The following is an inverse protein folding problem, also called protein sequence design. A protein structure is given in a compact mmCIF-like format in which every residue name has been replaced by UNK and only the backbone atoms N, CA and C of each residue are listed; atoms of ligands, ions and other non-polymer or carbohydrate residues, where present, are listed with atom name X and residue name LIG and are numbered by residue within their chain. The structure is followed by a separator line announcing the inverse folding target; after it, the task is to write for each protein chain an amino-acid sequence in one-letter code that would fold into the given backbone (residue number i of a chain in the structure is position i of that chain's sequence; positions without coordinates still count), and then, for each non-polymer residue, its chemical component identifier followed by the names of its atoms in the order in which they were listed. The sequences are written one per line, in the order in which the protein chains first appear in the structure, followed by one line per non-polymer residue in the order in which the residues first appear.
data_IF_686306095691
#
_entry.id   IF_686306095691
#
_cell.length_a   1.000
_cell.length_b   1.000
_cell.length_c   1.000
_cell.angle_alpha   90.00
_cell.angle_beta   90.00
_cell.angle_gamma   90.00
#
_symmetry.space_group_name_H-M   'P 1'
#
loop_
_entity.id
_entity.type
_entity.pdbx_description
1 polymer ?
#
# COMPACT_ATOMS: atom_id res chain seq x y z
N UNK A 1 0.01 7.55 -16.28
CA UNK A 1 0.67 6.15 -15.77
C UNK A 1 -0.36 5.71 -14.86
N UNK A 2 -0.68 4.15 -14.90
CA UNK A 2 -1.00 3.61 -14.53
C UNK A 2 -1.06 3.93 -12.79
N UNK A 3 -1.73 3.93 -11.65
CA UNK A 3 -1.54 3.70 -10.59
C UNK A 3 -2.24 2.96 -9.52
N UNK A 4 -1.54 2.09 -8.93
CA UNK A 4 -1.57 0.95 -7.86
C UNK A 4 -1.53 1.30 -6.30
N UNK A 5 -2.56 1.34 -5.57
CA UNK A 5 -2.60 1.37 -3.72
C UNK A 5 -2.69 0.37 -3.05
N UNK A 6 -2.22 0.23 -2.76
CA UNK A 6 -2.23 -1.77 -1.51
C UNK A 6 -1.72 -0.93 -0.27
N UNK A 7 -2.62 -1.32 0.56
CA UNK A 7 -2.88 -0.81 1.87
C UNK A 7 -2.93 -2.53 2.48
N UNK A 8 -2.65 -2.56 4.18
CA UNK A 8 -2.98 -3.93 5.02
C UNK A 8 -3.52 -2.63 6.22
N UNK A 9 -4.94 -2.91 6.86
CA UNK A 9 -4.78 -2.29 8.04
C UNK A 9 -4.73 -1.19 8.27
N UNK A 10 -4.18 -0.02 9.40
CA UNK A 10 -3.73 1.00 9.15
C UNK A 10 -3.72 1.60 8.34
N UNK A 11 -2.91 1.05 7.36
CA UNK A 11 -1.45 1.44 5.98
C UNK A 11 -2.30 2.51 5.31
N UNK A 12 -3.32 1.96 5.31
CA UNK A 12 -4.87 3.34 4.84
C UNK A 12 -5.00 4.50 4.99
N UNK A 13 -4.55 4.74 5.99
CA UNK A 13 -4.63 5.72 6.64
C UNK A 13 -3.61 6.54 6.31
N UNK A 14 -2.06 6.48 5.81
CA UNK A 14 -1.30 7.37 5.36
C UNK A 14 -1.50 7.08 3.41
N UNK A 15 -1.91 6.29 2.88
CA UNK A 15 -2.26 6.52 1.48
C UNK A 15 -3.60 6.83 1.42
N UNK A 16 -4.17 7.46 1.92
CA UNK A 16 -5.69 8.37 2.00
C UNK A 16 -5.78 9.34 0.90
N UNK A 17 -4.29 10.22 1.54
CA UNK A 17 -3.77 11.63 1.00
C UNK A 17 -3.50 11.28 -0.76
N UNK A 18 -2.81 10.05 -0.89
CA UNK A 18 -2.22 9.96 -2.69
C UNK A 18 -3.92 9.75 -3.41
N UNK A 19 -4.88 8.88 -2.62
CA UNK A 19 -5.85 8.21 -2.94
C UNK A 19 -6.68 9.75 -3.69
N UNK A 20 -6.72 10.63 -2.56
CA UNK A 20 -7.51 12.28 -3.28
C UNK A 20 -6.64 13.01 -3.79
N UNK A 21 -5.41 12.88 -4.06
CA UNK A 21 -4.52 13.32 -4.79
C UNK A 21 -4.53 12.88 -6.50
N UNK A 22 -4.96 11.56 -6.93
CA UNK A 22 -5.55 11.18 -7.74
C UNK A 22 -6.64 11.22 -8.46
N UNK A 23 -7.99 11.25 -7.57
CA UNK A 23 -9.27 11.45 -7.64
C UNK A 23 -9.59 13.10 -8.33
N UNK A 24 -8.64 13.72 -7.56
CA UNK A 24 -9.06 14.92 -7.65
C UNK A 24 -8.19 16.06 -9.07
N UNK A 25 -7.16 15.08 -9.52
CA UNK A 25 -6.44 15.03 -10.92
C UNK A 25 -6.56 13.69 -12.10
N UNK A 26 -7.60 13.35 -11.93
CA UNK A 26 -7.90 11.90 -12.79
C UNK A 26 -7.58 11.93 -13.97
N UNK A 27 -8.24 12.89 -14.82
CA UNK A 27 -7.36 13.31 -16.05
C UNK A 27 -6.10 13.20 -16.17
N UNK A 28 -5.07 13.39 -15.30
CA UNK A 28 -3.50 12.93 -15.09
C UNK A 28 -3.07 11.16 -15.48
N UNK A 29 -3.76 10.45 -15.31
CA UNK A 29 -3.69 9.38 -14.69
C UNK A 29 -4.51 7.82 -15.40
N UNK A 30 -3.89 7.27 -15.83
CA UNK A 30 -5.03 6.04 -16.18
C UNK A 30 -5.59 5.46 -15.63
N UNK A 31 -5.41 4.09 -15.80
CA UNK A 31 -5.88 3.44 -14.74
C UNK A 31 -5.78 3.47 -13.35
N UNK A 32 -6.55 3.39 -12.35
CA UNK A 32 -6.78 3.91 -10.93
C UNK A 32 -7.05 2.36 -9.61
N UNK A 33 -6.30 2.11 -9.20
CA UNK A 33 -6.74 0.31 -8.44
C UNK A 33 -6.15 0.86 -7.18
N UNK A 34 -6.70 0.35 -6.00
CA UNK A 34 -6.97 0.36 -4.63
C UNK A 34 -7.07 -0.78 -4.19
N UNK A 35 -5.81 -1.99 -3.60
CA UNK A 35 -6.28 -2.91 -3.32
C UNK A 35 -6.00 -2.82 -1.54
N UNK A 36 -7.04 -3.82 -0.93
CA UNK A 36 -7.22 -3.40 0.51
C UNK A 36 -7.19 -4.24 1.06
N UNK A 37 -6.61 -4.39 1.94
CA UNK A 37 -6.25 -6.01 3.08
C UNK A 37 -7.45 -5.51 4.79
N UNK A 38 -7.82 -6.17 5.67
CA UNK A 38 -7.56 -6.55 7.31
C UNK A 38 -7.75 -7.63 7.56
N UNK A 39 -8.19 -7.32 8.53
CA UNK A 39 -8.12 -8.71 9.42
C UNK A 39 -9.63 -9.51 9.26
N UNK A 40 -10.67 -8.33 9.52
CA UNK A 40 -12.43 -8.83 9.41
C UNK A 40 -12.78 -7.60 9.15
N UNK A 41 -13.71 -7.70 8.76
CA UNK A 41 -14.70 -6.74 8.38
C UNK A 41 -15.11 -5.44 8.95
N UNK A 42 -14.99 -5.52 9.98
CA UNK A 42 -14.65 -5.01 11.26
C UNK A 42 -14.01 -3.96 11.84
N UNK A 43 -12.80 -4.42 11.22
CA UNK A 43 -11.20 -3.50 11.34
C UNK A 43 -11.11 -2.70 9.36
N UNK A 44 -12.09 -2.60 8.94
CA UNK A 44 -12.09 -2.02 7.61
C UNK A 44 -12.00 -0.57 8.21
N UNK A 45 -10.71 0.29 8.06
CA UNK A 45 -11.04 1.72 7.95
C UNK A 45 -11.76 1.98 6.67
N UNK A 46 -12.20 3.73 7.20
CA UNK A 46 -13.17 4.44 6.05
C UNK A 46 -13.81 3.35 5.26
N UNK A 47 -14.92 2.93 6.29
CA UNK A 47 -16.02 2.58 5.23
C UNK A 47 -16.79 2.52 4.21
N UNK A 48 -17.52 3.44 4.83
CA UNK A 48 -18.49 4.42 4.27
C UNK A 48 -17.27 4.93 2.52
N UNK A 49 -16.22 5.77 2.74
CA UNK A 49 -14.85 5.93 1.65
C UNK A 49 -15.13 4.89 0.51
N UNK A 50 -14.75 3.43 1.18
CA UNK A 50 -14.41 2.62 0.06
C UNK A 50 -15.41 2.18 -0.26
N UNK A 51 -16.97 2.10 -0.08
CA UNK A 51 -18.30 1.55 -0.80
C UNK A 51 -18.44 3.24 -1.27
N UNK A 52 -18.20 4.63 -1.34
CA UNK A 52 -17.88 5.24 -2.54
C UNK A 52 -16.97 5.29 -3.65
N UNK A 53 -15.86 4.94 -3.20
CA UNK A 53 -14.92 4.93 -4.53
C UNK A 53 -15.27 3.59 -5.06
N UNK A 54 -15.70 2.71 -4.43
CA UNK A 54 -16.14 1.01 -5.21
C UNK A 54 -16.97 1.51 -5.66
N UNK A 55 -17.75 2.54 -5.62
CA UNK A 55 -18.90 2.74 -6.96
C UNK A 55 -18.44 3.58 -8.15
N UNK A 56 -17.59 4.31 -7.88
CA UNK A 56 -16.96 5.10 -9.31
C UNK A 56 -16.58 4.03 -10.28
N UNK A 57 -16.69 4.71 -11.52
CA UNK A 57 -16.63 3.96 -12.77
C UNK A 57 -14.90 3.85 -13.10
N UNK A 58 -14.52 5.24 -12.21
CA UNK A 58 -12.63 5.59 -12.76
C UNK A 58 -11.77 5.24 -12.06
N UNK A 59 -12.37 4.42 -10.83
CA UNK A 59 -11.40 3.64 -9.95
C UNK A 59 -11.72 2.52 -9.82
N UNK A 60 -11.19 1.45 -9.52
CA UNK A 60 -11.28 -0.06 -9.35
C UNK A 60 -10.71 -0.19 -7.60
N UNK A 61 -11.54 -0.72 -6.89
CA UNK A 61 -11.53 -0.99 -5.35
C UNK A 61 -11.57 -2.65 -4.95
N UNK A 62 -10.55 -3.15 -4.89
CA UNK A 62 -10.70 -4.78 -4.58
C UNK A 62 -10.34 -4.76 -2.58
N UNK A 63 -10.98 -5.33 -2.15
CA UNK A 63 -11.27 -5.38 -0.64
C UNK A 63 -10.77 -6.98 -0.34
N UNK A 64 -10.21 -7.11 0.71
CA UNK A 64 -10.09 -8.59 1.55
C UNK A 64 -10.04 -9.01 2.59
N UNK A 65 -10.32 -10.06 3.32
CA UNK A 65 -10.34 -10.20 4.57
C UNK A 65 -9.62 -11.29 5.30
N UNK A 66 -9.07 -11.25 6.08
CA UNK A 66 -8.01 -12.98 6.46
C UNK A 66 -9.41 -13.67 6.99
N UNK A 67 -10.31 -12.94 7.82
CA UNK A 67 -11.41 -13.76 8.18
C UNK A 67 -12.65 -13.06 8.07
N UNK A 68 -13.23 -14.04 7.29
CA UNK A 68 -14.68 -13.82 7.11
C UNK A 68 -15.68 -13.94 8.35
N UNK A 69 -16.87 -12.77 8.30
CA UNK A 69 -17.92 -12.58 9.40
C UNK A 69 -19.25 -12.89 8.42
N UNK A 70 -20.42 -13.28 9.20
CA UNK A 70 -21.33 -13.70 8.61
C UNK A 70 -21.96 -12.35 7.91
N UNK A 71 -22.03 -12.25 6.59
CA UNK A 71 -22.94 -11.32 5.89
C UNK A 71 -21.41 -10.88 4.83
N UNK A 72 -20.56 -11.02 5.12
CA UNK A 72 -19.24 -10.74 3.92
C UNK A 72 -19.42 -11.33 2.79
N UNK A 73 -19.19 -10.12 1.57
CA UNK A 73 -19.54 -11.14 0.19
C UNK A 73 -18.30 -11.04 -0.38
N UNK A 74 -16.85 -10.16 -0.14
CA UNK A 74 -16.00 -9.81 -0.37
C UNK A 74 -15.14 -10.64 -0.19
N UNK A 75 -13.67 -10.47 -1.05
CA UNK A 75 -12.10 -11.68 -1.26
C UNK A 75 -12.33 -11.97 0.39
N UNK A 76 -11.41 -13.12 0.86
CA UNK A 76 -11.77 -13.87 1.50
C UNK A 76 -9.73 -14.44 1.67
N UNK A 77 -8.91 -13.88 2.15
CA UNK A 77 -8.07 -14.36 2.10
C UNK A 77 -6.77 -12.68 2.46
N UNK A 78 -5.27 -13.03 2.48
CA UNK A 78 -4.49 -11.94 2.82
C UNK A 78 -4.36 -11.26 1.37
N UNK A 79 -4.26 -9.55 1.33
CA UNK A 79 -4.40 -8.80 0.30
C UNK A 79 -2.93 -8.72 -1.07
N UNK A 80 -2.42 -9.65 -0.95
CA UNK A 80 -1.51 -10.03 -2.00
C UNK A 80 -2.47 -11.23 -3.02
N UNK A 81 -3.46 -11.43 -2.58
CA UNK A 81 -4.24 -12.50 -3.46
C UNK A 81 -5.06 -11.38 -4.55
N UNK A 82 -5.11 -10.21 -4.15
CA UNK A 82 -5.94 -9.24 -5.21
C UNK A 82 -4.84 -8.59 -6.13
N UNK A 83 -3.38 -8.97 -6.12
CA UNK A 83 -2.51 -8.58 -6.94
C UNK A 83 -2.84 -9.14 -8.53
N UNK A 84 -3.02 -8.58 -9.70
CA UNK A 84 -3.32 -8.94 -10.72
C UNK A 84 -4.92 -9.28 -11.39
N UNK A 85 -5.82 -8.95 -10.35
CA UNK A 85 -6.70 -8.93 -10.41
C UNK A 85 -7.51 -7.26 -11.01
N UNK A 86 -6.95 -6.96 -11.22
CA UNK A 86 -6.94 -4.82 -11.24
C UNK A 86 -6.92 -4.64 -12.37
N UNK A 87 -7.41 -4.10 -13.48
CA UNK A 87 -7.30 -3.44 -14.36
C UNK A 87 -5.56 -2.54 -14.36
N UNK A 88 -4.52 -2.84 -14.54
CA UNK A 88 -3.82 -1.78 -14.82
C UNK A 88 -2.32 -2.60 -15.54
N UNK A 89 -1.64 -2.21 -16.53
CA UNK A 89 -0.65 -2.40 -16.76
C UNK A 89 0.52 -2.38 -15.77
N UNK A 90 1.51 -3.48 -15.62
CA UNK A 90 2.41 -3.53 -14.96
C UNK A 90 4.13 -2.80 -15.53
N UNK A 91 3.91 -2.60 -16.99
CA UNK A 91 4.95 -2.13 -17.40
C UNK A 91 4.79 -0.21 -16.96
N UNK A 92 3.93 0.20 -17.07
CA UNK A 92 3.74 1.87 -16.60
C UNK A 92 3.05 1.78 -15.09
N UNK A 93 2.78 1.01 -14.25
CA UNK A 93 2.23 0.59 -13.02
C UNK A 93 2.91 1.85 -12.26
N UNK A 94 2.58 2.99 -11.37
CA UNK A 94 3.39 3.44 -10.08
C UNK A 94 2.79 2.95 -9.18
N UNK A 95 3.32 1.78 -8.23
CA UNK A 95 2.77 1.27 -7.13
C UNK A 95 2.98 2.03 -5.88
N UNK A 96 2.07 2.51 -4.82
CA UNK A 96 2.14 2.62 -2.93
C UNK A 96 1.63 1.63 -2.65
N UNK A 97 2.88 1.01 -1.51
CA UNK A 97 2.18 0.09 -0.19
C UNK A 97 2.42 0.97 1.17
N UNK A 98 1.45 0.61 1.59
CA UNK A 98 1.40 0.60 3.14
C UNK A 98 0.73 -0.38 4.41
N UNK A 99 1.41 -1.03 4.99
CA UNK A 99 0.69 -2.15 6.18
C UNK A 99 1.97 -2.41 6.80
N UNK A 100 1.68 -3.72 7.82
CA UNK A 100 2.46 -4.29 8.32
C UNK A 100 4.17 -4.76 7.33
N UNK A 101 4.95 -4.48 7.99
CA UNK A 101 6.19 -4.82 6.97
C UNK A 101 6.20 -6.10 6.08
N UNK A 102 5.16 -7.44 6.81
CA UNK A 102 5.32 -8.43 6.19
C UNK A 102 4.55 -8.76 4.87
N UNK A 103 3.32 -7.87 4.97
CA UNK A 103 2.44 -7.45 3.45
C UNK A 103 3.22 -6.57 2.57
N UNK A 104 3.94 -5.55 3.20
CA UNK A 104 4.69 -4.59 1.97
C UNK A 104 5.79 -5.45 1.28
N UNK A 105 6.24 -6.45 1.98
CA UNK A 105 7.58 -7.33 1.80
C UNK A 105 6.50 -8.23 0.45
N UNK A 106 5.98 -9.06 0.78
CA UNK A 106 5.06 -10.16 -0.32
C UNK A 106 3.84 -9.45 -1.43
N UNK A 107 3.74 -7.79 -0.77
CA UNK A 107 2.93 -7.87 -1.93
C UNK A 107 3.50 -6.50 -2.69
N UNK A 108 5.13 -6.08 -2.38
CA UNK A 108 6.22 -5.91 -3.03
C UNK A 108 6.55 -6.89 -4.56
N UNK A 109 6.84 -7.68 -4.08
CA UNK A 109 7.35 -9.29 -4.47
C UNK A 109 6.14 -9.79 -5.53
N UNK A 110 4.73 -9.96 -5.41
CA UNK A 110 3.86 -10.19 -6.08
C UNK A 110 3.96 -9.34 -6.78
N UNK A 111 3.79 -8.19 -6.79
CA UNK A 111 3.75 -7.05 -7.53
C UNK A 111 4.76 -7.15 -9.02
N UNK A 112 6.01 -7.70 -8.35
CA UNK A 112 7.49 -7.70 -9.56
C UNK A 112 7.46 -9.04 -10.26
N UNK A 113 6.71 -9.89 -9.86
CA UNK A 113 6.15 -11.44 -10.24
C UNK A 113 5.12 -11.00 -11.14
N UNK A 114 4.62 -9.92 -11.40
CA UNK A 114 3.85 -9.72 -12.16
C UNK A 114 4.17 -8.15 -13.54
N UNK A 115 5.30 -8.09 -12.79
CA UNK A 115 6.34 -7.51 -14.26
C UNK A 115 6.51 -5.70 -13.56
N UNK A 116 5.94 -5.48 -12.09
CA UNK A 116 6.06 -4.31 -11.95
C UNK A 116 7.99 -3.94 -11.41
N UNK A 117 8.67 -3.24 -12.25
CA UNK A 117 9.88 -2.76 -11.77
C UNK A 117 10.35 -2.24 -9.72
N UNK A 118 10.90 -2.12 -9.37
CA UNK A 118 11.05 -2.25 -8.28
C UNK A 118 11.36 -0.66 -7.88
N UNK A 119 11.74 0.07 -8.60
CA UNK A 119 12.07 1.51 -9.44
C UNK A 119 10.53 2.00 -9.05
N UNK A 120 9.66 1.45 -9.25
CA UNK A 120 8.36 2.33 -9.71
C UNK A 120 7.27 1.75 -7.91
N UNK A 121 8.16 1.10 -7.68
CA UNK A 121 7.04 0.47 -6.26
C UNK A 121 8.05 1.50 -5.29
N UNK A 122 6.73 1.77 -4.29
CA UNK A 122 7.08 3.33 -3.07
C UNK A 122 6.55 2.68 -1.67
N UNK A 123 6.86 2.49 -0.90
CA UNK A 123 6.72 1.66 0.71
C UNK A 123 7.18 3.03 1.61
N UNK A 124 5.86 3.24 2.05
CA UNK A 124 5.73 4.28 3.24
C UNK A 124 5.84 3.02 4.69
N UNK A 125 6.92 3.43 5.02
CA UNK A 125 7.39 2.62 6.52
C UNK A 125 7.09 3.90 7.61
N UNK A 126 7.35 2.53 8.44
CA UNK A 126 6.87 3.49 10.31
C UNK A 126 7.47 3.17 11.25
N UNK A 127 8.44 3.73 11.85
CA UNK A 127 9.45 3.70 12.70
C UNK A 127 8.69 4.62 14.35
N UNK A 128 8.85 3.96 15.35
CA UNK A 128 8.59 4.70 16.79
C UNK A 128 9.62 5.97 16.68
N UNK A 129 8.92 7.16 16.56
CA UNK A 129 10.03 8.26 16.34
C UNK A 129 9.95 9.14 17.96
N UNK A 130 11.00 9.98 17.90
CA UNK A 130 11.12 10.73 19.68
C UNK A 130 10.95 11.98 19.41
N UNK A 131 12.76 11.96 18.14
CA UNK A 131 13.43 13.42 17.85
C UNK A 131 12.52 13.88 16.88
N UNK A 132 12.37 13.60 15.80
CA UNK A 132 12.10 13.70 14.61
C UNK A 132 12.82 14.36 13.76
N UNK A 133 13.79 14.45 13.96
CA UNK A 133 14.95 15.50 13.52
C UNK A 133 16.38 14.48 12.95
N UNK A 134 16.51 13.00 12.49
CA UNK A 134 17.48 12.01 12.80
C UNK A 134 18.85 12.65 13.96
N UNK A 135 18.24 12.64 15.06
CA UNK A 135 18.92 12.81 15.85
C UNK A 135 19.70 11.48 17.02
N UNK A 136 18.64 10.83 17.60
CA UNK A 136 18.30 9.86 18.23
C UNK A 136 18.60 8.64 18.07
N UNK A 137 18.53 8.35 16.65
CA UNK A 137 18.52 7.20 16.22
C UNK A 137 17.16 5.86 16.38
N UNK A 138 15.89 6.68 17.02
CA UNK A 138 15.27 5.51 17.53
C UNK A 138 14.07 5.17 16.12
N UNK A 139 13.83 5.45 15.02
CA UNK A 139 13.94 5.40 14.26
C UNK A 139 14.43 5.05 13.10
N UNK A 140 15.41 4.47 13.24
CA UNK A 140 16.75 4.12 12.48
C UNK A 140 16.05 2.90 11.45
N UNK A 141 16.25 2.89 10.67
CA UNK A 141 16.79 1.78 9.32
C UNK A 141 17.66 1.73 8.40
N UNK A 142 18.22 0.75 8.70
CA UNK A 142 19.64 0.49 8.06
C UNK A 142 20.38 1.90 8.12
N UNK A 143 20.66 2.42 7.44
CA UNK A 143 21.60 3.95 7.16
C UNK A 143 20.77 4.60 6.99
N UNK A 144 19.28 4.95 6.91
CA UNK A 144 18.69 5.93 7.31
C UNK A 144 17.85 6.15 8.41
N UNK A 145 17.26 7.02 8.87
CA UNK A 145 16.17 7.70 9.64
C UNK A 145 14.89 7.81 9.17
N UNK A 146 13.37 7.10 9.43
CA UNK A 146 12.39 7.40 8.70
C UNK A 146 11.90 8.76 8.64
N UNK A 147 12.37 9.80 10.14
CA UNK A 147 11.81 10.71 10.45
C UNK A 147 13.01 11.84 9.09
N UNK A 148 13.76 11.76 9.11
CA UNK A 148 14.42 12.48 8.46
C UNK A 148 14.14 11.88 6.83
N UNK A 149 14.76 11.06 6.17
CA UNK A 149 15.36 10.23 4.95
C UNK A 149 13.76 10.04 4.40
N UNK A 150 12.70 9.65 5.40
CA UNK A 150 11.30 9.28 5.07
C UNK A 150 10.29 10.14 4.64
N UNK A 151 9.18 9.69 5.26
CA UNK A 151 9.16 7.94 5.84
C UNK A 151 8.62 7.46 3.90
N UNK A 152 8.44 8.21 3.08
CA UNK A 152 8.36 7.31 1.69
C UNK A 152 9.27 6.91 0.92
N UNK A 153 9.68 5.55 0.60
CA UNK A 153 11.12 4.88 -0.16
C UNK A 153 11.14 4.23 -1.46
N UNK A 154 11.56 4.63 -2.09
CA UNK A 154 11.94 3.22 -3.57
C UNK A 154 11.94 1.96 -2.88
N UNK A 155 11.26 1.07 -3.72
CA UNK A 155 11.35 -0.21 -3.16
C UNK A 155 12.28 -0.62 -3.52
N UNK A 156 13.62 -0.03 -4.30
CA UNK A 156 15.05 -0.49 -5.03
C UNK A 156 16.40 -0.30 -3.89
N UNK A 157 15.59 0.69 -3.07
CA UNK A 157 16.61 1.45 -2.25
C UNK A 157 16.36 0.64 -0.75
N UNK A 158 15.36 0.14 -0.51
CA UNK A 158 15.13 -0.38 0.63
C UNK A 158 14.94 -2.26 0.61
N UNK A 159 15.10 -2.92 -0.42
CA UNK A 159 14.50 -4.19 -0.61
C UNK A 159 15.53 -5.04 -0.03
N UNK A 160 16.48 -4.82 0.24
CA UNK A 160 17.29 -5.53 1.13
C UNK A 160 17.24 -5.33 2.67
N UNK A 161 16.71 -4.39 3.19
CA UNK A 161 16.66 -3.81 4.94
C UNK A 161 15.20 -4.80 4.75
N UNK A 162 14.04 -4.41 4.05
CA UNK A 162 12.73 -5.06 4.23
C UNK A 162 12.84 -6.80 4.70
N UNK A 163 14.08 -7.22 3.54
CA UNK A 163 13.86 -8.67 4.36
C UNK A 163 14.69 -9.18 5.32
N UNK A 164 15.18 -8.27 6.26
CA UNK A 164 16.22 -8.26 7.30
C UNK A 164 14.80 -8.24 8.60
N UNK A 165 14.79 -8.95 9.10
CA UNK A 165 13.44 -9.19 10.48
C UNK A 165 13.28 -8.16 11.45
N UNK A 166 14.71 -7.53 11.63
CA UNK A 166 14.96 -6.78 13.10
C UNK A 166 15.94 -5.52 12.32
N UNK A 167 15.49 -5.04 11.27
CA UNK A 167 16.29 -3.82 11.45
C UNK A 167 15.44 -2.40 11.22
#
# INVERSE_FOLDING_TARGET
HDVVIMGGGIGLAPLRPAIYHVLNNRDRYKDFVLLYGARSPQELLYAQELQEWGGRFDMTVLVSVDVATRGWTGSVGVVTKLVGRGPYDADDALVFLCGPGIMMRYGAQSLIDQGVTTDRIYVSMERNMKCAVGFCGHCQFGPTFICKDGPVFRFDEVDKLIQVREV
#
